data_IF_492495761202
#
_entry.id   IF_492495761202
#
_cell.length_a   1.000
_cell.length_b   1.000
_cell.length_c   1.000
_cell.angle_alpha   90.00
_cell.angle_beta   90.00
_cell.angle_gamma   90.00
#
_symmetry.space_group_name_H-M   'P 1'
#
loop_
_entity.id
_entity.type
_entity.pdbx_description
1 polymer ?
#
# COMPACT_ATOMS: atom_id res chain seq x y z
N UNK A 1 -28.05 -65.66 -63.98
CA UNK A 1 -26.85 -64.53 -63.30
C UNK A 1 -26.19 -63.46 -64.27
N UNK A 2 -26.35 -62.16 -63.78
CA UNK A 2 -26.43 -61.02 -64.63
C UNK A 2 -24.63 -61.03 -63.56
N UNK A 3 -23.52 -60.65 -64.63
CA UNK A 3 -22.39 -60.39 -63.74
C UNK A 3 -22.21 -58.88 -63.57
N UNK A 4 -21.81 -58.41 -62.22
CA UNK A 4 -21.67 -56.65 -61.91
C UNK A 4 -20.85 -56.32 -63.09
N UNK A 5 -21.31 -55.33 -63.80
CA UNK A 5 -20.07 -54.60 -64.91
C UNK A 5 -19.42 -53.45 -63.36
N UNK A 6 -18.24 -54.26 -63.58
CA UNK A 6 -17.14 -53.11 -62.41
C UNK A 6 -16.83 -51.66 -63.17
N UNK A 7 -17.22 -50.89 -62.38
CA UNK A 7 -17.01 -49.28 -63.81
C UNK A 7 -15.23 -49.48 -63.88
N UNK A 8 -15.46 -48.65 -65.03
CA UNK A 8 -14.04 -48.84 -65.08
C UNK A 8 -13.43 -47.24 -64.59
N UNK A 9 -11.85 -47.39 -63.78
CA UNK A 9 -11.03 -46.72 -63.13
C UNK A 9 -10.61 -45.79 -64.08
N UNK A 10 -11.61 -44.38 -64.21
CA UNK A 10 -11.09 -43.42 -65.16
C UNK A 10 -10.16 -42.73 -64.36
N UNK A 11 -8.80 -42.67 -64.62
CA UNK A 11 -7.63 -42.15 -64.54
C UNK A 11 -7.51 -40.62 -64.27
N UNK A 12 -6.79 -39.62 -63.62
CA UNK A 12 -6.82 -38.61 -63.70
C UNK A 12 -5.87 -38.07 -64.58
N UNK A 13 -6.80 -37.05 -65.65
CA UNK A 13 -5.98 -36.31 -66.48
C UNK A 13 -5.22 -35.27 -66.00
N UNK A 14 -4.55 -34.77 -66.72
CA UNK A 14 -3.06 -34.00 -66.03
C UNK A 14 -3.39 -32.29 -66.11
N UNK A 15 -4.90 -31.98 -66.63
CA UNK A 15 -5.82 -30.75 -66.11
C UNK A 15 -6.13 -30.72 -64.51
N UNK A 16 -7.05 -32.15 -64.41
CA UNK A 16 -7.30 -32.23 -62.95
C UNK A 16 -6.12 -32.46 -62.67
N UNK A 17 -5.04 -33.12 -62.47
CA UNK A 17 -4.06 -32.84 -61.46
C UNK A 17 -3.56 -31.26 -61.10
N UNK A 18 -3.44 -30.89 -62.43
CA UNK A 18 -2.91 -29.15 -62.10
C UNK A 18 -3.44 -28.45 -61.65
N UNK A 19 -4.73 -28.59 -61.80
CA UNK A 19 -6.24 -27.84 -61.09
C UNK A 19 -5.97 -28.44 -59.60
N UNK A 20 -5.87 -29.50 -59.11
CA UNK A 20 -6.63 -29.97 -57.60
C UNK A 20 -4.92 -29.69 -57.25
N UNK A 21 -3.94 -29.30 -57.65
CA UNK A 21 -2.58 -28.76 -56.68
C UNK A 21 -2.42 -27.43 -56.39
N UNK A 22 -3.46 -26.90 -57.82
CA UNK A 22 -3.29 -25.09 -58.03
C UNK A 22 -4.74 -24.82 -56.83
N UNK A 23 -5.28 -25.40 -56.50
CA UNK A 23 -6.42 -25.24 -55.65
C UNK A 23 -5.93 -25.12 -54.09
N UNK A 24 -5.29 -26.64 -54.33
CA UNK A 24 -4.73 -27.05 -52.72
C UNK A 24 -3.53 -25.90 -52.48
N UNK A 25 -2.93 -25.59 -52.97
CA UNK A 25 -1.62 -24.88 -53.18
C UNK A 25 -2.15 -23.09 -52.76
N UNK A 26 -3.68 -22.96 -53.02
CA UNK A 26 -4.05 -21.36 -52.56
C UNK A 26 -5.00 -21.70 -51.11
N UNK A 27 -5.76 -23.10 -51.00
CA UNK A 27 -5.75 -23.46 -49.95
C UNK A 27 -5.12 -23.21 -48.89
N UNK A 28 -3.46 -24.15 -48.79
CA UNK A 28 -2.20 -24.22 -48.04
C UNK A 28 -1.69 -22.74 -47.50
N UNK A 29 -1.78 -21.68 -48.58
CA UNK A 29 -1.34 -20.54 -48.46
C UNK A 29 -2.59 -19.39 -47.58
N UNK A 30 -3.66 -19.79 -47.87
CA UNK A 30 -4.92 -19.03 -46.92
C UNK A 30 -4.92 -19.35 -45.30
N UNK A 31 -4.76 -20.77 -45.40
CA UNK A 31 -4.43 -21.78 -43.48
C UNK A 31 -2.90 -21.70 -43.34
N UNK A 32 -2.05 -20.88 -44.12
CA UNK A 32 -0.71 -20.53 -43.84
C UNK A 32 -0.97 -18.74 -42.84
N UNK A 33 -1.51 -18.28 -44.02
CA UNK A 33 -1.63 -16.68 -43.64
C UNK A 33 -2.57 -16.78 -42.10
N UNK A 34 -3.82 -17.29 -42.39
CA UNK A 34 -4.47 -17.62 -40.99
C UNK A 34 -3.99 -18.02 -39.74
N UNK A 35 -2.99 -18.94 -39.92
CA UNK A 35 -2.20 -19.40 -38.76
C UNK A 35 -1.21 -18.27 -38.50
N UNK A 36 -0.71 -17.62 -38.93
CA UNK A 36 0.34 -16.29 -39.02
C UNK A 36 -0.52 -15.26 -38.17
N UNK A 37 -1.76 -14.65 -38.70
CA UNK A 37 -2.21 -13.78 -38.30
C UNK A 37 -2.74 -14.43 -36.73
N UNK A 38 -3.41 -15.28 -36.41
CA UNK A 38 -3.52 -15.99 -35.43
C UNK A 38 -2.88 -16.00 -34.19
N UNK A 39 -1.25 -16.63 -34.55
CA UNK A 39 -0.13 -16.24 -33.99
C UNK A 39 0.50 -15.07 -33.15
N UNK A 40 0.36 -13.95 -34.28
CA UNK A 40 0.29 -12.99 -33.85
C UNK A 40 -0.42 -12.13 -33.17
N UNK A 41 -1.89 -12.10 -32.88
CA UNK A 41 -3.16 -12.06 -32.25
C UNK A 41 -2.24 -12.42 -30.69
N UNK A 42 -2.45 -13.89 -30.96
CA UNK A 42 -2.04 -14.48 -29.38
C UNK A 42 -0.56 -13.53 -28.88
N UNK A 43 0.33 -13.90 -29.44
CA UNK A 43 1.42 -12.92 -28.70
C UNK A 43 0.93 -11.41 -28.27
N UNK A 44 0.60 -10.63 -28.96
CA UNK A 44 0.20 -9.34 -28.96
C UNK A 44 -0.59 -9.19 -27.68
N UNK A 45 -1.71 -10.21 -27.45
CA UNK A 45 -2.26 -10.50 -26.05
C UNK A 45 -1.61 -10.93 -24.73
N UNK A 46 -0.72 -11.59 -25.22
CA UNK A 46 0.34 -12.21 -23.81
C UNK A 46 0.82 -10.64 -23.60
N UNK A 47 1.40 -10.18 -24.12
CA UNK A 47 2.25 -8.90 -24.04
C UNK A 47 1.46 -7.56 -23.44
N UNK A 48 0.36 -7.65 -23.84
CA UNK A 48 -0.73 -6.56 -22.78
C UNK A 48 -1.11 -7.06 -21.31
N UNK A 49 -1.59 -8.97 -21.46
CA UNK A 49 -2.22 -9.21 -20.45
C UNK A 49 -0.77 -9.55 -19.09
N UNK A 50 0.36 -9.47 -19.33
CA UNK A 50 1.16 -9.97 -17.94
C UNK A 50 1.16 -8.71 -17.16
N UNK A 51 1.13 -7.11 -18.18
CA UNK A 51 1.26 -5.71 -17.63
C UNK A 51 -0.39 -5.81 -16.82
N UNK A 52 -1.41 -6.04 -17.57
CA UNK A 52 -3.11 -5.91 -16.83
C UNK A 52 -2.74 -6.87 -15.68
N UNK A 53 -2.68 -7.92 -15.47
CA UNK A 53 -2.45 -8.68 -14.53
C UNK A 53 -1.46 -8.67 -13.17
N UNK A 54 0.01 -7.73 -13.34
CA UNK A 54 0.79 -7.15 -12.45
C UNK A 54 -0.11 -6.02 -11.66
N UNK A 55 -0.99 -4.95 -12.84
CA UNK A 55 -1.42 -3.94 -12.21
C UNK A 55 -2.76 -4.42 -11.24
N UNK A 56 -3.32 -5.35 -11.70
CA UNK A 56 -4.37 -5.99 -10.66
C UNK A 56 -4.34 -6.57 -9.69
N UNK A 57 -3.39 -7.26 -9.78
CA UNK A 57 -2.09 -7.76 -8.05
C UNK A 57 -1.49 -6.62 -7.27
N UNK A 58 -1.03 -5.92 -7.78
CA UNK A 58 -0.68 -4.52 -7.19
C UNK A 58 -2.11 -4.14 -6.75
N UNK A 59 -2.90 -3.06 -7.49
CA UNK A 59 -4.22 -2.64 -6.80
C UNK A 59 -5.11 -3.09 -5.86
N UNK A 60 -5.55 -4.39 -6.39
CA UNK A 60 -6.13 -5.55 -5.12
C UNK A 60 -5.32 -5.43 -3.82
N UNK A 61 -4.25 -5.23 -3.55
CA UNK A 61 -3.46 -5.33 -2.56
C UNK A 61 -3.63 -4.72 -1.58
N UNK A 62 -3.15 -3.05 -2.81
CA UNK A 62 -3.35 -1.46 -1.97
C UNK A 62 -4.45 -1.68 -1.49
N UNK A 63 -5.78 -1.54 -2.31
CA UNK A 63 -7.01 -1.47 -2.12
C UNK A 63 -7.24 -2.30 -0.70
N UNK A 64 -6.83 -3.83 -0.30
CA UNK A 64 -6.82 -4.14 0.67
C UNK A 64 -6.18 -3.59 2.12
N UNK A 65 -4.85 -3.55 1.98
CA UNK A 65 -4.12 -3.05 2.78
C UNK A 65 -4.58 -1.95 3.28
N UNK A 66 -4.63 -1.15 2.62
CA UNK A 66 -4.75 1.04 3.14
C UNK A 66 -6.15 0.87 3.85
N UNK A 67 -7.08 -0.09 3.31
CA UNK A 67 -8.13 0.23 4.82
C UNK A 67 -7.88 -0.32 6.05
N UNK A 68 -6.91 -1.05 5.91
CA UNK A 68 -6.81 -1.06 7.78
C UNK A 68 -5.70 0.17 8.08
N UNK A 69 -5.15 1.07 7.22
CA UNK A 69 -4.70 2.21 7.62
C UNK A 69 -4.72 2.90 9.10
N UNK A 70 -4.33 3.03 10.24
CA UNK A 70 -4.39 3.76 11.31
C UNK A 70 -5.74 3.51 12.09
N UNK A 71 -6.33 1.57 11.81
CA UNK A 71 -7.00 1.05 12.47
C UNK A 71 -6.67 0.73 13.92
N UNK A 72 -7.15 0.72 14.85
CA UNK A 72 -6.62 0.46 16.47
C UNK A 72 -5.64 1.64 16.84
N UNK A 73 -5.34 2.75 16.17
CA UNK A 73 -4.02 3.78 15.96
C UNK A 73 -4.62 4.99 16.38
N UNK A 74 -3.87 5.89 16.83
CA UNK A 74 -4.16 7.12 16.83
C UNK A 74 -4.20 8.23 15.02
N UNK A 75 -4.88 8.59 14.35
CA UNK A 75 -4.64 9.42 13.34
C UNK A 75 -3.32 9.82 13.37
N UNK A 76 -2.96 10.80 14.45
CA UNK A 76 -1.56 11.34 14.01
C UNK A 76 -1.10 10.77 13.77
N UNK A 77 -0.93 9.30 13.83
CA UNK A 77 0.55 8.84 13.89
C UNK A 77 0.26 7.34 12.83
N UNK A 78 -1.28 7.49 12.75
CA UNK A 78 -1.47 6.36 11.25
C UNK A 78 -0.90 6.31 9.53
N UNK A 79 -0.19 7.83 9.46
CA UNK A 79 0.83 7.71 8.56
C UNK A 79 1.94 8.21 8.79
N UNK A 80 3.20 7.60 8.11
CA UNK A 80 4.30 8.15 8.47
C UNK A 80 4.72 9.11 7.06
N UNK A 81 5.09 10.48 7.50
CA UNK A 81 5.65 11.37 6.30
C UNK A 81 7.40 11.59 6.61
N UNK A 82 8.03 10.50 7.43
CA UNK A 82 9.30 10.61 7.84
C UNK A 82 10.31 10.74 6.29
N UNK A 83 11.11 11.20 6.28
CA UNK A 83 12.16 10.97 4.93
C UNK A 83 13.27 9.85 5.05
N UNK A 84 13.81 9.74 6.80
CA UNK A 84 14.64 8.98 7.14
C UNK A 84 14.45 7.80 6.31
N UNK A 85 15.97 6.96 5.91
CA UNK A 85 16.23 6.14 5.22
C UNK A 85 15.49 5.76 3.81
N UNK A 86 15.46 7.17 3.51
CA UNK A 86 14.71 7.40 2.22
C UNK A 86 16.38 7.69 0.44
N UNK A 87 16.29 6.86 -0.02
CA UNK A 87 17.17 7.60 -0.99
C UNK A 87 16.43 9.26 -1.07
N UNK A 88 18.07 10.39 -1.30
CA UNK A 88 17.50 11.34 -1.37
C UNK A 88 17.13 12.33 -0.65
N UNK A 89 16.59 11.82 0.68
CA UNK A 89 15.85 11.83 1.96
C UNK A 89 14.09 12.41 0.87
N UNK A 90 13.82 11.69 0.43
CA UNK A 90 12.59 12.22 -0.45
C UNK A 90 11.56 11.33 -0.96
N UNK A 91 9.91 11.77 -0.02
CA UNK A 91 8.74 11.50 0.40
C UNK A 91 8.31 11.20 -1.02
N UNK A 92 8.25 12.00 -2.31
CA UNK A 92 7.63 11.72 -3.34
C UNK A 92 8.39 11.65 -4.69
N UNK A 93 8.06 11.57 -5.78
CA UNK A 93 8.94 11.86 -6.96
C UNK A 93 10.16 11.36 -7.18
N UNK A 94 10.42 10.33 -6.55
CA UNK A 94 12.11 9.57 -6.55
C UNK A 94 12.40 9.25 -7.68
N UNK A 95 13.13 9.00 -8.37
CA UNK A 95 13.61 8.73 -9.99
C UNK A 95 15.19 7.86 -9.73
N UNK A 96 14.83 6.52 -10.46
CA UNK A 96 16.31 5.82 -10.66
C UNK A 96 15.98 4.98 -11.84
N UNK A 97 17.23 4.82 -12.40
CA UNK A 97 17.41 4.12 -13.55
C UNK A 97 17.92 2.93 -13.61
N UNK A 98 16.90 2.07 -14.28
CA UNK A 98 17.39 0.64 -14.16
C UNK A 98 18.23 0.27 -15.71
N UNK A 99 19.34 -0.23 -15.70
CA UNK A 99 20.44 -0.73 -17.02
C UNK A 99 19.45 -2.02 -17.62
N UNK A 100 19.45 -1.86 -18.86
CA UNK A 100 18.79 -1.57 -19.83
C UNK A 100 16.99 -2.17 -19.89
N UNK A 101 16.44 -1.32 -18.92
CA UNK A 101 14.81 -1.11 -18.37
C UNK A 101 14.99 0.19 -18.90
N UNK A 102 15.34 1.13 -18.82
CA UNK A 102 14.97 2.84 -18.42
C UNK A 102 14.63 3.36 -17.11
N UNK A 103 14.46 3.89 -17.06
CA UNK A 103 13.67 4.67 -15.03
C UNK A 103 12.24 4.54 -14.90
N UNK A 104 11.86 4.48 -13.20
CA UNK A 104 10.75 4.69 -12.50
C UNK A 104 10.81 5.60 -11.57
N UNK A 105 9.77 5.96 -11.46
CA UNK A 105 9.32 6.81 -10.58
C UNK A 105 8.46 6.78 -9.53
N UNK A 106 8.87 6.58 -8.38
CA UNK A 106 8.32 6.41 -7.17
C UNK A 106 7.87 7.55 -6.07
N UNK A 107 6.71 7.48 -5.36
CA UNK A 107 6.28 8.11 -3.93
C UNK A 107 6.35 6.59 -2.91
N UNK A 108 6.69 7.32 -1.34
CA UNK A 108 6.79 6.03 -0.50
C UNK A 108 5.66 6.11 0.35
N UNK A 109 4.92 5.33 0.20
CA UNK A 109 3.25 5.36 1.39
C UNK A 109 3.95 4.25 2.48
N UNK A 110 4.03 5.20 3.61
CA UNK A 110 4.02 4.49 4.80
C UNK A 110 2.93 4.66 5.74
N UNK A 111 2.62 3.36 6.51
CA UNK A 111 1.45 4.01 7.05
C UNK A 111 1.69 2.66 8.37
N UNK A 112 0.67 3.02 9.17
CA UNK A 112 0.78 2.20 10.55
C UNK A 112 -0.65 1.33 10.71
N UNK A 113 -0.76 0.32 11.35
CA UNK A 113 -2.09 -0.13 12.03
C UNK A 113 -1.68 -1.08 12.72
N UNK A 114 -2.60 -1.20 13.94
CA UNK A 114 -2.53 -2.61 14.49
C UNK A 114 -3.39 -3.73 14.43
N UNK A 115 -2.15 -4.87 14.89
CA UNK A 115 -2.67 -5.97 14.20
C UNK A 115 -4.12 -6.61 15.34
N UNK A 116 -5.28 -6.88 14.55
CA UNK A 116 -5.93 -7.08 15.65
C UNK A 116 -6.65 -8.62 16.15
N UNK A 117 -5.05 -9.46 15.70
CA UNK A 117 -5.04 -10.62 16.68
C UNK A 117 -4.08 -10.79 17.85
N UNK A 118 -3.08 -9.55 17.62
CA UNK A 118 -2.52 -9.42 19.18
C UNK A 118 -2.75 -8.41 19.77
N UNK A 119 -2.90 -9.12 20.91
CA UNK A 119 -3.37 -8.33 22.60
C UNK A 119 -3.08 -8.72 23.19
N UNK A 120 -1.96 -8.64 24.25
CA UNK A 120 -1.55 -8.70 25.35
C UNK A 120 -2.05 -7.75 26.84
N UNK A 121 -1.73 -8.01 27.85
CA UNK A 121 -1.43 -7.06 28.93
C UNK A 121 0.12 -7.44 29.42
N UNK A 122 1.07 -5.69 30.29
CA UNK A 122 2.23 -5.80 30.78
C UNK A 122 2.18 -4.58 31.05
N UNK A 123 3.72 -4.21 32.07
CA UNK A 123 4.30 -3.10 32.22
C UNK A 123 5.32 -3.06 31.36
N UNK A 124 5.66 -1.34 31.02
CA UNK A 124 6.43 -0.82 30.71
C UNK A 124 7.16 -0.01 32.11
N UNK A 125 8.61 -0.45 32.35
CA UNK A 125 9.26 0.46 33.01
C UNK A 125 8.83 1.96 33.32
N UNK A 126 9.10 2.72 34.37
CA UNK A 126 8.62 3.99 34.06
C UNK A 126 10.05 5.30 34.03
N UNK A 127 9.57 6.16 33.20
CA UNK A 127 10.35 7.06 33.12
C UNK A 127 11.64 7.37 33.17
N UNK A 128 12.58 6.56 32.37
CA UNK A 128 13.83 6.43 32.10
C UNK A 128 14.45 7.32 31.19
N UNK A 129 15.83 6.97 30.25
CA UNK A 129 16.38 6.58 29.49
C UNK A 129 15.77 5.46 28.74
N UNK A 130 15.80 5.43 27.28
CA UNK A 130 15.26 4.28 26.68
C UNK A 130 17.10 3.75 26.37
N UNK A 131 16.89 1.78 26.12
CA UNK A 131 15.87 1.12 26.26
C UNK A 131 14.67 0.80 27.34
N UNK A 132 13.56 1.28 27.15
CA UNK A 132 12.25 1.05 28.26
C UNK A 132 12.14 -0.64 28.41
N UNK A 133 12.13 -1.16 29.15
CA UNK A 133 11.94 -2.85 30.06
C UNK A 133 9.88 -2.90 30.13
N UNK A 134 9.67 -3.90 28.80
CA UNK A 134 8.25 -3.98 29.07
C UNK A 134 8.21 -5.56 29.61
N UNK A 135 7.93 -5.60 30.50
CA UNK A 135 7.56 -6.89 31.33
C UNK A 135 5.84 -7.44 31.33
N UNK A 136 5.78 -8.41 30.14
CA UNK A 136 4.45 -9.38 30.45
C UNK A 136 3.60 -9.79 32.22
N UNK A 137 2.17 -9.62 31.60
CA UNK A 137 1.63 -10.16 32.93
C UNK A 137 1.55 -11.81 33.45
N UNK A 138 1.81 -12.16 34.40
CA UNK A 138 2.02 -13.48 35.01
C UNK A 138 1.53 -14.27 34.24
N UNK A 139 2.12 -15.08 33.63
CA UNK A 139 1.33 -16.79 32.50
C UNK A 139 1.26 -16.25 31.29
N UNK A 140 1.17 -14.44 30.96
CA UNK A 140 1.52 -14.24 29.02
C UNK A 140 2.74 -14.42 28.95
N UNK A 141 2.62 -14.53 27.28
CA UNK A 141 3.94 -14.44 26.48
C UNK A 141 3.54 -13.82 25.14
N UNK A 142 4.83 -13.19 24.52
CA UNK A 142 4.08 -13.26 23.01
C UNK A 142 3.73 -13.75 22.04
N UNK A 143 3.58 -15.21 22.38
CA UNK A 143 3.37 -15.70 21.97
C UNK A 143 3.43 -16.31 20.21
N UNK A 144 4.15 -15.38 19.01
CA UNK A 144 4.97 -15.24 18.12
C UNK A 144 6.60 -14.68 18.16
N UNK A 145 7.40 -15.24 17.39
CA UNK A 145 8.47 -14.82 17.64
C UNK A 145 8.18 -12.86 17.04
N UNK A 146 9.10 -12.38 17.88
CA UNK A 146 9.35 -10.89 16.96
C UNK A 146 10.62 -10.33 16.39
N UNK A 147 10.17 -9.76 15.97
CA UNK A 147 11.91 -9.22 15.38
C UNK A 147 12.08 -7.78 15.85
N UNK A 148 13.59 -7.75 16.05
CA UNK A 148 14.20 -6.05 16.26
C UNK A 148 13.20 -5.28 15.17
N UNK A 149 13.54 -4.01 15.35
CA UNK A 149 12.79 -2.72 15.10
C UNK A 149 11.08 -2.99 14.70
N UNK A 150 10.72 -4.23 14.81
CA UNK A 150 9.32 -4.29 15.22
C UNK A 150 8.07 -2.85 15.90
N UNK A 151 7.32 -2.51 16.08
CA UNK A 151 6.39 -1.58 16.72
C UNK A 151 5.58 -2.25 17.22
N UNK A 152 5.43 -2.09 18.75
CA UNK A 152 4.83 -2.13 19.82
C UNK A 152 4.05 -0.86 20.52
N UNK A 153 2.68 -1.23 20.52
CA UNK A 153 1.90 -0.05 21.18
C UNK A 153 1.27 -0.12 22.52
N UNK A 154 1.69 -0.08 23.44
CA UNK A 154 1.65 0.13 25.46
C UNK A 154 0.48 1.40 25.35
N UNK A 155 -0.75 0.82 25.57
CA UNK A 155 -1.73 2.14 26.02
C UNK A 155 -2.28 1.45 27.20
N UNK A 156 -2.47 2.61 28.05
CA UNK A 156 -3.10 2.83 29.14
C UNK A 156 -4.43 2.14 29.19
N UNK A 157 -4.94 1.65 30.53
CA UNK A 157 -6.10 1.55 30.68
C UNK A 157 -7.05 2.77 30.64
N UNK A 158 -8.46 2.27 29.66
CA UNK A 158 -9.13 3.58 28.96
C UNK A 158 -8.24 3.80 27.85
N UNK A 159 -7.28 3.80 27.37
CA UNK A 159 -6.70 4.58 26.12
C UNK A 159 -6.79 5.54 25.81
N UNK A 160 -6.79 6.69 26.75
CA UNK A 160 -6.39 8.32 26.01
C UNK A 160 -4.73 8.82 25.77
N UNK A 161 -4.21 7.32 26.81
CA UNK A 161 -2.71 7.37 26.76
C UNK A 161 -2.01 6.55 26.55
N UNK A 162 -0.87 6.43 25.90
CA UNK A 162 -0.41 5.62 24.58
C UNK A 162 1.55 5.71 24.46
N UNK A 163 2.04 4.94 24.36
CA UNK A 163 3.37 4.72 23.75
C UNK A 163 3.78 3.58 22.59
N UNK A 164 4.37 4.17 21.29
CA UNK A 164 4.47 3.52 20.53
C UNK A 164 6.32 3.01 20.63
N UNK A 165 6.63 2.21 20.70
CA UNK A 165 7.90 1.90 20.82
C UNK A 165 8.57 0.77 20.19
N UNK A 166 9.99 0.71 19.43
CA UNK A 166 10.47 -0.37 18.93
C UNK A 166 10.96 -1.57 19.49
N UNK A 167 11.27 -2.59 19.21
CA UNK A 167 11.81 -3.95 19.85
C UNK A 167 13.21 -3.49 19.35
N UNK A 168 14.00 -3.45 20.50
CA UNK A 168 15.81 -3.15 20.49
C UNK A 168 16.41 -4.36 20.13
N UNK A 169 15.56 -5.75 20.22
CA UNK A 169 16.37 -6.90 19.81
C UNK A 169 15.30 -7.48 19.78
N UNK A 170 15.51 -8.56 18.98
CA UNK A 170 14.58 -9.96 18.87
C UNK A 170 14.07 -10.50 19.97
N UNK A 171 12.53 -11.03 19.74
CA UNK A 171 11.79 -11.58 21.45
C UNK A 171 11.23 -12.92 20.87
N UNK A 172 11.73 -13.88 21.50
CA UNK A 172 11.59 -15.17 21.62
C UNK A 172 9.47 -15.49 21.37
N UNK A 173 9.32 -16.37 20.64
CA UNK A 173 7.68 -16.39 21.18
C UNK A 173 7.25 -16.92 22.32
N UNK A 174 7.94 -17.43 23.18
CA UNK A 174 8.08 -17.79 24.49
C UNK A 174 8.34 -16.62 26.08
N UNK A 175 9.09 -15.72 25.19
CA UNK A 175 9.73 -14.38 25.97
C UNK A 175 8.60 -13.60 26.86
N UNK A 176 8.90 -13.12 27.50
CA UNK A 176 8.24 -12.37 28.59
C UNK A 176 8.06 -10.95 29.26
N UNK A 177 9.44 -11.00 28.62
CA UNK A 177 9.37 -9.65 28.32
C UNK A 177 10.66 -8.93 27.61
N UNK A 178 10.38 -7.72 26.92
CA UNK A 178 11.21 -7.01 25.74
C UNK A 178 11.51 -6.00 26.17
N UNK A 179 12.92 -5.03 25.44
CA UNK A 179 13.47 -3.60 25.36
C UNK A 179 12.59 -3.32 24.54
N UNK A 180 12.15 -1.92 24.46
CA UNK A 180 11.76 -0.50 23.57
C UNK A 180 12.22 0.51 23.66
N UNK A 181 12.69 0.72 22.41
CA UNK A 181 13.50 1.68 21.80
C UNK A 181 12.11 2.98 21.62
N UNK A 182 11.98 4.40 21.80
CA UNK A 182 10.80 5.48 21.43
C UNK A 182 10.47 5.29 19.74
N UNK A 183 9.76 5.32 19.06
CA UNK A 183 9.40 4.81 17.70
C UNK A 183 8.79 6.03 17.35
N UNK A 184 8.36 7.18 18.20
CA UNK A 184 7.95 8.61 17.49
C UNK A 184 8.89 9.48 17.58
N UNK A 185 9.00 10.69 16.68
CA UNK A 185 9.83 11.73 17.18
C UNK A 185 9.44 12.66 18.94
N UNK A 186 10.11 13.40 18.86
CA UNK A 186 10.08 14.00 20.14
C UNK A 186 8.43 14.96 19.83
N UNK A 187 8.00 14.91 20.96
CA UNK A 187 5.94 15.85 20.59
C UNK A 187 5.62 15.46 20.09
N UNK A 188 5.58 14.27 19.47
CA UNK A 188 4.23 13.31 18.81
C UNK A 188 3.84 12.36 19.72
N UNK A 189 2.45 12.52 19.76
CA UNK A 189 1.75 11.75 20.62
C UNK A 189 1.69 10.00 20.84
N UNK A 190 2.82 9.91 22.05
CA UNK A 190 2.72 8.44 21.79
C UNK A 190 4.87 8.51 21.76
N UNK A 191 5.46 9.31 22.05
CA UNK A 191 6.84 9.76 22.36
C UNK A 191 7.17 8.89 23.30
N UNK A 192 6.65 9.26 24.47
CA UNK A 192 7.28 8.98 25.48
C UNK A 192 6.27 8.45 26.58
N UNK A 193 6.94 7.46 27.29
CA UNK A 193 6.10 6.23 27.88
C UNK A 193 5.34 7.05 29.49
N UNK A 194 3.69 7.03 29.54
CA UNK A 194 2.99 7.97 30.58
C UNK A 194 3.11 6.57 31.92
N UNK A 195 2.77 7.64 33.00
CA UNK A 195 3.15 7.25 34.59
C UNK A 195 2.00 6.09 34.76
N UNK A 196 0.76 5.95 33.95
CA UNK A 196 0.04 4.91 34.03
C UNK A 196 0.24 3.47 33.43
N UNK A 197 1.68 3.05 32.74
CA UNK A 197 1.86 2.04 32.11
C UNK A 197 2.92 1.18 33.56
N UNK A 198 3.36 2.14 34.33
CA UNK A 198 3.58 1.31 35.29
C UNK A 198 2.92 0.53 36.68
N UNK A 199 1.30 0.51 36.13
CA UNK A 199 0.22 0.22 37.12
C UNK A 199 0.69 -1.63 37.03
N UNK A 200 0.56 -1.89 38.19
CA UNK A 200 0.80 -3.56 38.05
C UNK A 200 -0.83 -3.99 39.02
N UNK A 201 -1.25 -2.98 39.26
CA UNK A 201 -2.83 -2.83 39.55
C UNK A 201 -4.02 -2.98 38.55
N UNK A 202 -3.86 -2.45 37.50
CA UNK A 202 -4.22 -2.27 36.27
C UNK A 202 -3.28 -1.88 34.80
N UNK A 203 -2.27 -3.04 34.59
CA UNK A 203 -1.60 -2.95 33.53
C UNK A 203 -1.86 -2.62 32.12
N UNK A 204 -1.43 -2.09 31.57
CA UNK A 204 -1.95 -1.48 30.21
C UNK A 204 -2.01 -2.61 29.42
N UNK A 205 -2.11 -2.22 28.05
CA UNK A 205 -2.83 -3.06 27.04
C UNK A 205 -1.72 -3.29 26.06
N UNK A 206 -0.67 -4.26 25.99
CA UNK A 206 0.50 -4.30 24.61
C UNK A 206 -0.60 -5.07 23.33
N UNK A 207 0.38 -4.29 22.52
CA UNK A 207 -0.33 -4.45 20.95
C UNK A 207 0.61 -4.30 20.20
N UNK A 208 0.51 -5.18 19.11
CA UNK A 208 1.40 -5.38 18.00
C UNK A 208 0.81 -3.89 17.20
N UNK A 209 2.04 -3.40 16.15
CA UNK A 209 1.60 -2.64 15.34
C UNK A 209 2.25 -3.31 14.24
N UNK A 210 1.46 -3.46 12.52
CA UNK A 210 1.98 -3.47 11.51
C UNK A 210 2.35 -2.57 10.91
N UNK A 211 3.47 -2.21 10.48
CA UNK A 211 4.19 -1.20 9.35
C UNK A 211 4.38 -1.56 8.57
N UNK A 212 3.74 -0.51 7.41
CA UNK A 212 3.92 -1.44 5.81
C UNK A 212 4.32 0.17 4.91
N UNK A 213 5.46 -0.17 4.50
CA UNK A 213 6.08 1.08 3.65
C UNK A 213 6.11 0.52 2.18
N UNK A 214 5.50 0.96 1.41
CA UNK A 214 5.50 0.64 -0.28
C UNK A 214 6.34 2.00 -1.01
N UNK A 215 6.69 1.53 -2.07
CA UNK A 215 7.46 1.99 -3.09
C UNK A 215 8.02 1.17 -4.39
N UNK A 216 8.28 1.70 -5.11
CA UNK A 216 9.07 0.85 -6.00
C UNK A 216 10.81 0.45 -6.04
N UNK A 217 11.09 -0.47 -5.95
CA UNK A 217 12.93 -0.83 -6.06
C UNK A 217 13.37 -1.33 -6.95
N UNK A 218 14.51 -1.32 -7.64
CA UNK A 218 15.32 -2.39 -8.27
C UNK A 218 16.05 -3.28 -8.04
N UNK A 219 15.06 -4.82 -8.09
CA UNK A 219 15.71 -5.91 -7.60
C UNK A 219 15.81 -6.68 -9.44
N UNK A 220 17.04 -7.24 -9.25
CA UNK A 220 17.50 -8.01 -10.43
C UNK A 220 17.39 -7.74 -11.48
N UNK A 221 17.93 -6.16 -11.65
CA UNK A 221 17.85 -5.74 -13.05
C UNK A 221 16.46 -5.18 -13.58
N UNK A 222 15.13 -5.12 -13.09
CA UNK A 222 13.89 -4.76 -12.91
C UNK A 222 13.27 -4.25 -11.88
N UNK A 223 12.15 -3.28 -11.71
CA UNK A 223 11.70 -2.24 -10.88
C UNK A 223 10.52 -3.79 -10.42
N UNK A 224 10.22 -3.06 -9.09
CA UNK A 224 9.26 -3.93 -8.36
C UNK A 224 8.33 -3.18 -7.75
N UNK A 225 7.20 -2.86 -7.65
CA UNK A 225 6.35 -2.01 -6.31
C UNK A 225 6.51 -3.54 -5.42
N UNK A 226 7.18 -3.25 -4.31
CA UNK A 226 7.78 -3.73 -2.97
C UNK A 226 6.42 -3.63 -1.99
N UNK A 227 6.42 -4.16 -0.83
CA UNK A 227 5.94 -3.73 0.52
C UNK A 227 7.32 -4.31 1.31
N UNK A 228 7.62 -3.30 2.44
CA UNK A 228 8.36 -3.58 3.20
C UNK A 228 7.75 -3.31 4.65
N UNK A 229 8.34 -4.61 5.41
CA UNK A 229 7.54 -4.77 7.27
C UNK A 229 8.51 -3.98 7.90
N UNK A 230 8.20 -2.67 8.54
CA UNK A 230 8.96 -2.08 9.29
C UNK A 230 9.84 -0.43 8.50
N UNK A 231 10.00 0.25 9.24
CA UNK A 231 11.20 1.37 8.62
C UNK A 231 12.50 0.90 8.36
N UNK A 232 13.14 -0.01 8.80
CA UNK A 232 14.75 -0.46 8.41
C UNK A 232 14.78 -0.25 6.85
N UNK A 233 16.37 -0.07 6.57
CA UNK A 233 16.46 -0.21 5.34
C UNK A 233 16.44 -1.20 4.71
N UNK A 234 16.93 -2.58 5.54
CA UNK A 234 16.92 -3.62 5.61
C UNK A 234 15.91 -5.02 5.93
N UNK A 235 15.15 -3.80 6.06
CA UNK A 235 13.51 -4.99 6.34
C UNK A 235 12.57 -5.91 5.40
N UNK A 236 12.49 -7.16 6.08
CA UNK A 236 11.81 -7.90 5.04
C UNK A 236 10.43 -7.15 4.24
N UNK A 237 10.84 -7.89 2.99
CA UNK A 237 10.14 -7.14 1.70
C UNK A 237 9.09 -8.10 1.57
N UNK A 238 7.95 -7.82 0.65
CA UNK A 238 7.45 -8.76 -0.39
C UNK A 238 6.89 -8.24 -1.47
N UNK A 239 7.66 -8.32 -2.75
CA UNK A 239 7.33 -7.95 -4.02
C UNK A 239 5.97 -8.36 -4.29
N UNK A 240 5.21 -6.77 -4.44
CA UNK A 240 4.11 -7.01 -5.15
C UNK A 240 3.05 -7.14 -6.61
N UNK A 241 3.97 -6.57 -7.41
CA UNK A 241 3.95 -5.86 -8.25
C UNK A 241 5.24 -6.30 -9.48
N UNK A 242 5.08 -6.53 -10.83
CA UNK A 242 6.75 -6.20 -11.29
C UNK A 242 6.72 -5.61 -12.65
N UNK A 243 7.64 -5.08 -13.02
CA UNK A 243 7.56 -3.84 -14.07
C UNK A 243 6.60 -2.79 -13.95
N UNK A 244 7.17 -1.91 -12.67
CA UNK A 244 6.10 -0.81 -12.82
C UNK A 244 7.12 0.68 -12.82
N UNK A 245 6.67 1.14 -13.62
CA UNK A 245 7.23 2.52 -14.18
C UNK A 245 6.93 3.72 -13.13
N UNK A 246 5.30 3.56 -12.40
CA UNK A 246 5.22 4.88 -11.88
C UNK A 246 4.22 4.43 -10.87
N UNK A 247 4.43 4.48 -9.55
CA UNK A 247 3.29 4.52 -8.26
C UNK A 247 3.74 5.61 -7.70
N UNK A 248 2.46 6.11 -7.36
CA UNK A 248 1.89 7.63 -7.25
C UNK A 248 1.00 7.63 -6.38
N UNK A 249 0.80 8.54 -5.32
CA UNK A 249 0.16 8.83 -3.71
C UNK A 249 -0.19 9.95 -3.44
N UNK A 250 -1.57 10.11 -3.90
CA UNK A 250 -1.79 11.37 -3.19
C UNK A 250 -2.77 11.55 -2.09
N UNK A 251 -3.45 12.39 -1.56
CA UNK A 251 -3.90 12.71 -0.03
C UNK A 251 -4.80 13.44 0.06
N UNK A 252 -6.37 12.87 -0.15
CA UNK A 252 -7.73 13.52 -0.34
C UNK A 252 -8.06 13.99 1.71
N UNK A 253 -7.82 14.96 2.09
CA UNK A 253 -7.55 15.42 3.20
C UNK A 253 -9.36 15.85 3.90
N UNK A 254 -9.40 16.01 4.77
CA UNK A 254 -11.03 16.64 5.77
C UNK A 254 -11.90 17.83 4.92
N UNK A 255 -12.77 18.38 4.25
CA UNK A 255 -13.10 19.24 3.96
C UNK A 255 -14.09 20.02 4.81
N UNK A 256 -14.29 21.22 5.33
CA UNK A 256 -15.35 21.55 5.81
C UNK A 256 -16.82 21.84 5.27
N UNK A 257 -17.72 21.20 5.54
CA UNK A 257 -19.24 21.83 5.51
C UNK A 257 -19.43 22.91 4.78
N UNK A 258 -20.28 23.33 3.78
CA UNK A 258 -20.33 24.32 3.63
C UNK A 258 -21.11 25.22 4.57
N UNK A 259 -21.56 24.51 5.65
CA UNK A 259 -23.01 25.55 6.94
C UNK A 259 -21.45 25.14 7.85
N UNK A 260 -20.35 24.99 8.05
CA UNK A 260 -19.57 24.88 9.03
C UNK A 260 -19.46 26.33 9.57
N UNK A 261 -19.57 26.50 10.92
CA UNK A 261 -19.91 28.00 11.52
C UNK A 261 -18.27 28.23 11.80
N UNK A 262 -17.35 27.56 12.17
CA UNK A 262 -16.16 27.94 12.07
C UNK A 262 -15.16 28.37 10.68
N UNK A 263 -15.49 27.31 9.69
CA UNK A 263 -14.66 27.06 8.47
C UNK A 263 -14.86 26.92 7.16
N UNK A 264 -15.97 27.57 7.28
CA UNK A 264 -16.93 27.49 5.62
C UNK A 264 -16.56 28.43 4.44
N UNK A 265 -15.51 29.25 5.08
CA UNK A 265 -14.65 30.15 4.11
C UNK A 265 -13.10 29.88 4.26
N UNK A 266 -12.23 28.76 5.30
CA UNK A 266 -10.96 28.45 5.29
C UNK A 266 -10.74 27.60 3.55
N UNK A 267 -9.81 28.06 3.05
CA UNK A 267 -9.06 27.71 2.22
C UNK A 267 -8.44 26.19 2.44
N UNK A 268 -8.62 25.98 0.85
CA UNK A 268 -7.76 24.48 0.79
C UNK A 268 -6.67 24.48 1.33
N UNK A 269 -5.74 23.22 1.65
CA UNK A 269 -4.29 23.40 2.23
C UNK A 269 -3.46 22.95 0.84
N UNK A 270 -3.89 23.14 -0.15
CA UNK A 270 -2.70 22.72 -1.51
C UNK A 270 -2.31 24.07 -1.76
N UNK A 271 -3.31 25.52 -1.71
CA UNK A 271 -3.00 26.41 -2.28
C UNK A 271 -4.33 26.81 -3.49
N UNK A 272 -4.32 27.84 -4.26
CA UNK A 272 -5.46 27.84 -5.25
C UNK A 272 -4.75 27.60 -6.42
N UNK A 273 -3.68 26.70 -6.10
CA UNK A 273 -2.72 25.96 -7.52
C UNK A 273 -3.78 25.29 -8.59
N UNK A 274 -4.04 25.70 -9.95
CA UNK A 274 -4.46 24.18 -10.92
C UNK A 274 -6.06 24.50 -11.03
N UNK A 275 -6.51 23.94 -10.00
CA UNK A 275 -8.34 22.98 -9.63
C UNK A 275 -9.14 24.18 -8.84
N UNK A 276 -8.40 25.28 -7.92
CA UNK A 276 -9.60 25.89 -7.63
C UNK A 276 -10.52 25.44 -6.48
N UNK A 277 -9.37 24.98 -5.26
CA UNK A 277 -9.21 24.76 -4.09
C UNK A 277 -10.04 23.06 -3.74
N UNK A 278 -8.82 22.01 -3.72
CA UNK A 278 -8.82 20.66 -4.15
C UNK A 278 -8.34 20.61 -2.32
N UNK A 279 -9.08 19.99 -2.14
CA UNK A 279 -8.66 19.26 -0.35
C UNK A 279 -7.94 18.15 -0.48
N UNK A 280 -6.98 17.74 -1.41
CA UNK A 280 -6.09 16.73 -1.88
C UNK A 280 -4.38 17.87 -1.93
N UNK A 281 -3.64 16.45 -1.68
CA UNK A 281 -2.32 16.98 -1.45
C UNK A 281 -1.47 15.94 -2.38
N UNK A 282 -0.28 16.28 -2.90
CA UNK A 282 0.31 15.41 -3.58
C UNK A 282 -0.11 15.13 -4.89
N UNK A 283 -1.09 15.69 -5.45
CA UNK A 283 -1.81 15.56 -6.61
C UNK A 283 -0.99 16.56 -7.89
N UNK A 284 -0.55 17.35 -7.63
CA UNK A 284 0.34 18.44 -8.28
C UNK A 284 1.85 19.06 -7.76
N UNK A 285 2.58 19.20 -8.37
CA UNK A 285 3.96 19.32 -8.50
C UNK A 285 4.64 20.40 -7.14
N UNK A 286 3.62 21.53 -7.02
CA UNK A 286 3.70 22.57 -6.47
C UNK A 286 2.85 22.27 -4.82
N UNK A 287 2.16 21.09 -4.65
CA UNK A 287 1.29 21.10 -3.49
C UNK A 287 2.22 20.17 -2.62
N UNK A 288 2.58 20.59 -1.46
CA UNK A 288 2.94 20.39 -0.42
C UNK A 288 2.15 19.00 0.21
N UNK A 289 2.69 17.23 0.79
CA UNK A 289 2.43 16.59 1.58
C UNK A 289 1.97 17.09 2.50
N UNK A 290 0.84 16.06 3.03
CA UNK A 290 0.98 16.50 4.80
C UNK A 290 1.92 15.74 5.79
N UNK A 291 2.39 17.23 6.22
CA UNK A 291 3.14 17.59 7.61
C UNK A 291 2.83 17.21 8.97
N UNK A 292 3.93 16.35 10.09
CA UNK A 292 3.91 16.84 11.14
C UNK A 292 4.61 17.67 11.46
N UNK A 293 4.07 19.37 12.01
CA UNK A 293 4.81 20.43 13.09
C UNK A 293 4.33 20.94 13.55
N UNK A 294 4.92 21.61 14.39
CA UNK A 294 3.72 22.76 15.87
C UNK A 294 3.18 23.44 14.64
N UNK A 295 3.08 24.11 13.86
CA UNK A 295 2.66 25.00 13.44
C UNK A 295 1.33 24.13 12.74
N UNK A 296 1.04 22.76 12.50
CA UNK A 296 0.10 21.62 11.86
C UNK A 296 -0.34 21.00 13.17
N UNK A 297 -0.78 21.43 14.29
CA UNK A 297 -0.91 20.64 15.21
C UNK A 297 -2.29 19.65 14.90
N UNK A 298 -2.35 18.49 15.49
CA UNK A 298 -2.87 17.24 15.64
C UNK A 298 -4.30 17.56 15.93
N UNK A 299 -5.81 17.30 15.11
CA UNK A 299 -6.62 17.23 16.45
C UNK A 299 -6.85 16.36 17.09
N UNK A 300 -7.20 16.38 18.56
CA UNK A 300 -6.93 15.37 19.79
C UNK A 300 -8.81 14.56 19.99
N UNK A 301 -8.89 13.46 20.34
CA UNK A 301 -10.09 12.78 20.36
C UNK A 301 -11.00 13.77 21.03
N UNK A 302 -11.12 15.01 22.11
CA UNK A 302 -11.94 15.76 22.48
C UNK A 302 -12.25 16.79 21.23
N UNK A 303 -10.94 17.33 20.24
CA UNK A 303 -11.39 18.73 19.33
C UNK A 303 -13.40 17.91 19.24
N UNK A 304 -13.71 19.48 19.08
CA UNK A 304 -15.26 19.08 18.25
C UNK A 304 -15.46 18.87 16.81
N UNK A 305 -16.81 18.78 16.18
CA UNK A 305 -16.75 18.50 14.77
C UNK A 305 -16.66 19.40 13.86
N UNK A 306 -16.74 20.67 14.39
CA UNK A 306 -16.12 21.98 13.62
C UNK A 306 -15.76 22.64 13.98
N UNK A 307 -13.98 22.01 13.92
CA UNK A 307 -13.05 22.83 14.75
C UNK A 307 -11.88 23.04 13.11
N UNK A 308 -11.12 24.11 13.36
CA UNK A 308 -10.15 24.28 12.10
C UNK A 308 -8.97 23.33 12.53
N UNK A 309 -8.50 22.84 13.17
CA UNK A 309 -7.58 21.40 13.48
C UNK A 309 -7.91 20.19 12.99
N UNK A 310 -9.64 20.31 12.41
CA UNK A 310 -10.07 19.33 11.80
C UNK A 310 -9.79 19.54 9.93
N UNK A 311 -9.47 20.60 9.90
CA UNK A 311 -9.34 20.83 8.37
C UNK A 311 -8.03 21.46 7.82
N UNK A 312 -6.69 20.82 8.77
CA UNK A 312 -5.79 21.49 8.40
C UNK A 312 -4.37 20.47 7.30
N UNK A 313 -3.29 20.21 7.33
CA UNK A 313 -2.25 19.79 6.46
C UNK A 313 -1.73 18.28 7.69
N UNK A 314 -2.66 18.72 8.66
CA UNK A 314 -1.85 17.25 9.68
C UNK A 314 -2.72 15.85 9.32
N UNK A 315 -1.68 14.36 9.45
CA UNK A 315 -1.95 13.42 9.04
C UNK A 315 -3.55 13.12 9.21
N UNK A 316 -3.52 13.34 10.60
CA UNK A 316 -4.79 12.81 11.29
C UNK A 316 -5.76 13.40 10.35
N UNK A 317 -5.88 14.29 9.43
CA UNK A 317 -6.95 14.70 8.54
C UNK A 317 -6.89 14.29 7.06
N UNK A 318 -6.50 12.96 7.21
CA UNK A 318 -6.39 12.30 5.61
C UNK A 318 -7.74 11.65 6.03
N UNK A 319 -8.56 11.27 4.47
CA UNK A 319 -9.87 10.78 4.78
C UNK A 319 -9.85 9.63 3.44
N UNK A 320 -9.09 9.82 2.58
CA UNK A 320 -8.64 8.51 1.52
C UNK A 320 -7.82 9.31 0.95
N UNK A 321 -6.71 8.08 0.67
CA UNK A 321 -5.67 8.03 -0.40
C UNK A 321 -5.98 7.74 -1.62
N UNK A 322 -5.67 8.25 -2.68
CA UNK A 322 -4.96 7.84 -3.99
C UNK A 322 -4.66 7.55 -4.17
N UNK A 323 -4.21 6.46 -4.87
CA UNK A 323 -3.46 5.55 -5.55
C UNK A 323 -3.22 5.31 -7.02
N UNK A 324 -2.02 5.25 -7.56
CA UNK A 324 -1.35 5.20 -9.37
C UNK A 324 -0.29 4.34 -9.31
N UNK A 325 -0.91 3.32 -10.58
CA UNK A 325 -0.07 2.64 -10.69
C UNK A 325 0.19 2.81 -12.14
N UNK A 326 1.51 2.59 -12.69
CA UNK A 326 1.44 2.63 -14.08
C UNK A 326 2.67 1.18 -14.57
N UNK A 327 2.21 -0.08 -15.02
CA UNK A 327 2.56 -1.38 -15.29
C UNK A 327 3.23 -1.11 -16.74
N UNK A 328 4.39 -1.54 -16.65
CA UNK A 328 5.05 -2.11 -18.35
C UNK A 328 5.18 -3.50 -18.67
N UNK A 329 4.81 -4.05 -19.84
CA UNK A 329 5.38 -4.89 -20.24
C UNK A 329 6.58 -5.12 -20.47
N UNK A 330 7.14 -6.46 -20.28
CA UNK A 330 8.61 -7.21 -19.86
C UNK A 330 9.19 -7.12 -21.34
N UNK A 331 8.06 -7.20 -22.58
CA UNK A 331 8.54 -7.05 -24.26
C UNK A 331 7.74 -5.89 -24.84
N UNK A 332 8.57 -5.60 -25.90
CA UNK A 332 8.21 -4.57 -27.05
C UNK A 332 6.81 -5.39 -27.36
N UNK A 333 5.92 -4.41 -27.78
CA UNK A 333 4.93 -4.99 -28.38
C UNK A 333 5.21 -5.22 -30.18
N UNK A 334 4.60 -6.56 -30.17
CA UNK A 334 4.92 -6.93 -31.82
C UNK A 334 4.57 -6.26 -33.28
N UNK A 335 3.54 -5.56 -32.46
CA UNK A 335 2.62 -4.30 -33.72
C UNK A 335 4.42 -2.93 -33.90
N UNK A 336 4.95 -3.14 -32.96
CA UNK A 336 5.93 -1.36 -32.74
C UNK A 336 5.26 -0.30 -32.54
N UNK A 337 3.89 -0.58 -32.53
CA UNK A 337 2.88 0.23 -32.01
C UNK A 337 3.48 0.95 -30.72
N UNK A 338 4.06 2.21 -30.97
CA UNK A 338 4.38 3.53 -29.66
C UNK A 338 3.50 3.71 -28.97
N UNK A 339 3.62 4.18 -27.83
CA UNK A 339 3.07 3.74 -26.64
C UNK A 339 3.71 4.86 -25.47
N UNK A 340 3.46 5.59 -24.39
CA UNK A 340 3.77 6.46 -23.23
C UNK A 340 2.85 6.09 -22.60
N UNK A 341 3.96 6.30 -21.03
CA UNK A 341 2.62 6.49 -19.54
C UNK A 341 2.17 7.90 -19.82
N UNK A 342 0.89 7.80 -18.98
CA UNK A 342 0.32 8.90 -18.81
C UNK A 342 0.94 9.43 -17.21
N UNK A 343 0.69 11.14 -17.05
CA UNK A 343 1.02 11.57 -16.03
C UNK A 343 0.31 11.07 -15.12
N UNK A 344 0.76 11.12 -13.71
CA UNK A 344 0.36 10.06 -12.57
C UNK A 344 0.04 10.86 -11.49
N UNK A 345 -0.82 11.41 -10.98
CA UNK A 345 -1.01 12.56 -10.02
C UNK A 345 0.35 13.97 -10.62
N UNK A 346 1.34 14.04 -9.80
CA UNK A 346 2.44 14.60 -9.84
C UNK A 346 3.31 14.53 -10.75
N UNK A 347 3.87 13.42 -10.68
CA UNK A 347 4.47 12.64 -11.60
C UNK A 347 4.10 13.02 -13.04
N UNK A 348 5.33 13.26 -13.72
CA UNK A 348 5.48 13.34 -15.31
C UNK A 348 5.67 12.04 -15.63
N UNK A 349 5.26 11.13 -17.04
CA UNK A 349 6.32 10.11 -17.24
C UNK A 349 7.68 10.33 -18.17
N UNK A 350 8.26 9.75 -16.87
CA UNK A 350 10.10 9.23 -17.17
C UNK A 350 10.28 8.76 -18.50
N UNK A 351 9.58 7.41 -18.72
CA UNK A 351 10.43 7.43 -19.72
C UNK A 351 9.37 7.70 -21.29
N UNK A 352 9.84 7.92 -22.49
CA UNK A 352 9.51 8.54 -23.62
C UNK A 352 8.68 7.60 -24.11
N UNK A 353 8.62 8.07 -24.79
CA UNK A 353 7.46 7.39 -26.44
C UNK A 353 8.27 6.01 -27.41
N UNK A 354 7.82 4.78 -26.46
CA UNK A 354 8.75 3.67 -27.00
C UNK A 354 7.46 2.46 -27.62
N UNK A 355 7.92 1.20 -27.77
CA UNK A 355 7.23 0.55 -28.10
C UNK A 355 6.60 -0.66 -26.90
N UNK A 356 6.92 -0.76 -26.12
CA UNK A 356 6.12 -1.37 -24.50
C UNK A 356 5.19 -0.85 -24.07
N UNK A 357 4.06 -2.28 -24.12
CA UNK A 357 2.46 -2.08 -23.42
C UNK A 357 2.80 -1.21 -22.21
N UNK A 358 1.89 -0.65 -21.90
CA UNK A 358 1.90 0.06 -20.47
C UNK A 358 0.02 0.30 -20.16
N UNK A 359 -0.16 0.01 -19.14
CA UNK A 359 -1.58 0.25 -18.78
C UNK A 359 -1.58 1.18 -17.12
N UNK A 360 -2.30 2.05 -16.92
CA UNK A 360 -1.71 3.14 -16.10
C UNK A 360 -3.36 2.41 -15.32
N UNK A 361 -3.27 2.29 -14.06
CA UNK A 361 -4.57 2.44 -12.59
C UNK A 361 -4.62 3.16 -11.28
N UNK A 362 -5.68 3.61 -11.67
CA UNK A 362 -5.95 4.81 -10.56
C UNK A 362 -7.34 4.45 -9.77
N UNK A 363 -6.96 4.76 -8.44
CA UNK A 363 -8.05 3.91 -7.48
C UNK A 363 -8.49 5.36 -6.36
N UNK A 364 -9.24 5.51 -5.28
CA UNK A 364 -9.22 6.57 -3.99
C UNK A 364 -9.88 5.17 -3.35
N UNK A 365 -9.03 5.33 -1.92
CA UNK A 365 -9.35 3.98 -1.01
C UNK A 365 -9.36 5.31 0.12
N UNK A 366 -10.88 5.04 0.69
CA UNK A 366 -11.62 5.71 1.78
C UNK A 366 -10.81 4.98 2.96
N UNK A 367 -10.17 5.72 4.09
CA UNK A 367 -9.79 4.77 4.93
C UNK A 367 -10.45 5.59 6.69
N UNK A 368 -11.50 4.99 6.65
CA UNK A 368 -12.48 5.29 7.63
C UNK A 368 -11.85 5.07 9.29
N UNK A 369 -10.90 5.01 9.31
CA UNK A 369 -10.30 4.36 10.50
C UNK A 369 -9.84 5.88 10.96
N UNK A 370 -9.02 6.82 10.09
CA UNK A 370 -8.85 8.26 10.65
C UNK A 370 -10.33 9.32 11.17
N UNK A 371 -10.90 8.45 10.82
CA UNK A 371 -12.81 9.19 11.45
C UNK A 371 -13.04 8.98 12.82
N UNK A 372 -11.80 7.77 13.58
CA UNK A 372 -12.40 7.64 14.68
C UNK A 372 -12.07 8.89 15.96
N UNK A 373 -12.76 9.03 17.21
CA UNK A 373 -12.54 9.71 17.93
C UNK A 373 -12.90 9.33 19.34
N UNK A 374 -12.47 8.11 18.96
CA UNK A 374 -11.64 7.03 20.51
C UNK A 374 -10.69 6.07 19.85
N UNK A 375 -9.81 5.77 20.88
CA UNK A 375 -8.79 5.30 21.40
C UNK A 375 -9.60 3.61 21.41
N UNK A 376 -9.57 2.78 20.18
CA UNK A 376 -10.36 1.41 20.68
C UNK A 376 -9.14 0.09 21.02
N UNK A 377 -9.49 0.34 22.60
CA UNK A 377 -9.10 -0.88 23.59
C UNK A 377 -10.72 -2.24 23.17
N UNK A 378 -10.25 -3.49 21.96
CA UNK A 378 -11.18 -4.31 22.86
C UNK A 378 -10.77 -4.86 24.26
N UNK A 379 -11.84 -5.32 24.71
CA UNK A 379 -11.71 -5.77 26.05
C UNK A 379 -11.01 -6.84 26.06
N UNK A 380 -9.73 -7.10 27.15
CA UNK A 380 -9.56 -8.34 27.39
C UNK A 380 -9.47 -9.33 28.49
N UNK A 381 -10.53 -10.56 28.00
CA UNK A 381 -11.24 -11.28 29.14
C UNK A 381 -10.25 -11.17 30.17
N UNK A 382 -10.53 -11.06 31.65
CA UNK A 382 -9.84 -11.33 32.85
C UNK A 382 -10.65 -12.94 33.37
N UNK A 383 -9.60 -14.08 33.09
CA UNK A 383 -10.55 -15.13 34.03
C UNK A 383 -10.81 -14.89 35.49
N UNK A 384 -12.39 -14.74 35.81
CA UNK A 384 -12.94 -14.63 36.97
C UNK A 384 -13.68 -13.64 37.17
N UNK A 385 -13.83 -12.57 36.17
CA UNK A 385 -14.41 -11.10 36.37
C UNK A 385 -16.37 -11.60 35.78
N UNK A 386 -17.17 -11.59 37.25
CA UNK A 386 -18.73 -11.88 36.46
C UNK A 386 -18.88 -10.90 35.98
N UNK A 387 -19.53 -10.34 35.15
CA UNK A 387 -20.07 -8.73 34.21
C UNK A 387 -19.25 -8.99 32.86
N UNK A 388 -18.17 -9.65 32.72
CA UNK A 388 -17.27 -9.44 31.16
C UNK A 388 -18.44 -10.01 30.23
N UNK A 389 -19.18 -9.61 29.04
CA UNK A 389 -19.95 -10.11 28.09
C UNK A 389 -18.71 -9.76 26.67
N UNK A 390 -18.47 -11.35 27.05
CA UNK A 390 -17.71 -11.96 25.32
C UNK A 390 -17.08 -10.99 24.32
N UNK A 391 -16.49 -10.96 24.04
CA UNK A 391 -15.98 -10.46 23.23
C UNK A 391 -16.46 -10.86 21.75
N UNK A 392 -17.57 -10.52 20.97
CA UNK A 392 -18.21 -11.67 20.42
C UNK A 392 -18.00 -10.72 18.18
N UNK A 393 -17.46 -9.46 18.28
CA UNK A 393 -16.94 -8.97 17.52
C UNK A 393 -14.86 -9.38 17.20
N UNK A 394 -14.93 -10.63 17.11
CA UNK A 394 -13.76 -10.63 16.15
C UNK A 394 -14.83 -11.99 14.84
N UNK A 395 -14.52 -11.33 14.04
CA UNK A 395 -15.02 -11.85 12.39
C UNK A 395 -13.72 -13.46 12.38
#
# INVERSE_FOLDING_TARGET
MSTPRTPARRGFTLIELLVGITVSSVVLLAVAATIIAVNDIFQKNTVSKTAVEGSRVGMDYLNRTLRYAGYGLDPAIAFDFGTDGLPEDRKDNYTEEVEDWGSFVTDDLAFRYRDPMYLRRGQLDGTGAPPFQLTLEPAANFGQPLRQGQAVLVACPGGQDYFLGRLAADVTADGTTASLETALAAGIPGDVPKGCMTDSTRMPFVMLVQEKRLRVEAHGGRPYLVVKHGWAEDADFDPIAADVESFQVSYQMNRPPANSACCAGQAAPDGAVGSGMAWVLGDEDAVMLPKYDADVPPPTYSTPYDDALRYNMNTANIRSVGVGLTVRSVRPMPSGKKNQARRLFNAEPVNGEDTFFRTTVETSVRIPNMTSRAFFIPELRAAGVAGDLKNVWGG
#
